data_IF_067022375565
#
_entry.id   IF_067022375565
#
_cell.length_a   1.000
_cell.length_b   1.000
_cell.length_c   1.000
_cell.angle_alpha   90.00
_cell.angle_beta   90.00
_cell.angle_gamma   90.00
#
_symmetry.space_group_name_H-M   'P 1'
#
loop_
_entity.id
_entity.type
_entity.pdbx_description
1 polymer ?
#
# COMPACT_ATOMS: atom_id res chain seq x y z
N UNK A 1 1.52 -22.88 -6.90
CA UNK A 1 1.86 -23.02 -8.67
C UNK A 1 1.27 -22.28 -9.51
N UNK A 2 2.13 -22.06 -10.65
CA UNK A 2 1.64 -20.69 -11.47
C UNK A 2 0.04 -21.16 -12.37
N UNK A 3 -0.97 -20.54 -12.49
CA UNK A 3 -2.12 -20.72 -13.75
C UNK A 3 -1.51 -21.51 -14.54
N UNK A 4 -1.93 -22.74 -14.89
CA UNK A 4 -1.30 -23.12 -15.92
C UNK A 4 -1.67 -22.42 -17.11
N UNK A 5 -0.71 -22.41 -18.37
CA UNK A 5 -1.42 -21.75 -19.78
C UNK A 5 -2.60 -22.76 -19.92
N UNK A 6 -3.49 -21.98 -20.19
CA UNK A 6 -5.19 -22.71 -20.43
C UNK A 6 -4.59 -23.06 -21.80
N UNK A 7 -4.88 -24.36 -22.09
CA UNK A 7 -5.27 -24.69 -23.36
C UNK A 7 -6.12 -24.26 -24.23
N UNK A 8 -6.55 -24.37 -25.38
CA UNK A 8 -7.31 -24.13 -26.49
C UNK A 8 -8.87 -24.52 -26.03
N UNK A 9 -8.24 -26.21 -25.48
CA UNK A 9 -9.92 -27.12 -25.56
C UNK A 9 -10.09 -26.68 -24.21
N UNK A 10 -9.51 -26.16 -22.90
CA UNK A 10 -10.27 -25.65 -22.01
C UNK A 10 -10.70 -24.06 -22.46
N UNK A 11 -10.53 -23.21 -23.17
CA UNK A 11 -11.27 -21.89 -23.44
C UNK A 11 -12.75 -22.70 -24.37
N UNK A 12 -12.76 -23.48 -25.57
CA UNK A 12 -13.28 -24.12 -26.12
C UNK A 12 -14.95 -24.68 -25.45
N UNK A 13 -14.07 -25.87 -24.33
CA UNK A 13 -14.63 -26.08 -23.58
C UNK A 13 -15.95 -25.75 -22.59
N UNK A 14 -15.37 -24.45 -22.18
CA UNK A 14 -16.22 -23.52 -21.20
C UNK A 14 -17.35 -23.23 -22.27
N UNK A 15 -16.83 -22.82 -23.30
CA UNK A 15 -18.05 -22.01 -23.99
C UNK A 15 -19.11 -22.92 -25.00
N UNK A 16 -18.43 -24.10 -24.35
CA UNK A 16 -19.23 -25.62 -25.08
C UNK A 16 -19.18 -25.99 -26.85
N UNK A 17 -17.84 -25.91 -26.93
CA UNK A 17 -17.35 -25.62 -28.01
C UNK A 17 -16.21 -27.10 -28.06
N UNK A 18 -16.64 -28.08 -28.96
CA UNK A 18 -15.71 -28.96 -29.13
C UNK A 18 -14.96 -28.91 -30.64
N UNK A 19 -13.83 -29.34 -30.91
CA UNK A 19 -12.79 -29.38 -31.79
C UNK A 19 -13.49 -29.08 -33.10
N UNK A 20 -14.64 -29.82 -33.58
CA UNK A 20 -15.49 -29.83 -35.03
C UNK A 20 -15.85 -27.92 -35.03
N UNK A 21 -16.68 -27.87 -34.06
CA UNK A 21 -17.28 -26.45 -33.51
C UNK A 21 -15.80 -25.16 -34.03
N UNK A 22 -15.15 -25.95 -33.59
CA UNK A 22 -13.95 -24.39 -33.78
C UNK A 22 -13.52 -24.33 -34.77
N UNK A 23 -13.27 -25.38 -35.43
CA UNK A 23 -12.66 -25.94 -37.20
C UNK A 23 -13.36 -25.15 -37.88
N UNK A 24 -14.88 -25.64 -37.83
CA UNK A 24 -16.12 -25.13 -38.30
C UNK A 24 -16.29 -23.59 -38.41
N UNK A 25 -16.51 -23.09 -37.21
CA UNK A 25 -16.62 -21.54 -36.49
C UNK A 25 -15.61 -20.31 -37.30
N UNK A 26 -14.26 -21.62 -36.76
CA UNK A 26 -13.07 -20.56 -37.22
C UNK A 26 -12.23 -20.35 -39.00
N UNK A 27 -13.52 -21.26 -39.84
CA UNK A 27 -12.43 -21.61 -41.07
C UNK A 27 -11.39 -22.26 -41.16
N UNK A 28 -11.01 -23.33 -40.14
CA UNK A 28 -9.27 -23.89 -39.93
C UNK A 28 -9.78 -25.60 -39.94
N UNK A 29 -8.95 -25.50 -40.53
CA UNK A 29 -8.72 -27.56 -40.99
C UNK A 29 -8.81 -27.92 -39.26
N UNK A 30 -9.74 -29.40 -39.12
CA UNK A 30 -9.40 -29.70 -37.95
C UNK A 30 -8.52 -30.57 -37.26
N UNK A 31 -7.68 -31.22 -38.38
CA UNK A 31 -6.40 -31.20 -37.85
C UNK A 31 -5.43 -30.15 -37.45
N UNK A 32 -5.81 -29.18 -37.85
CA UNK A 32 -4.64 -27.93 -37.22
C UNK A 32 -5.23 -27.14 -35.74
N UNK A 33 -7.06 -27.70 -35.49
CA UNK A 33 -7.15 -27.43 -34.37
C UNK A 33 -6.96 -28.62 -33.20
N UNK A 34 -7.07 -29.81 -33.95
CA UNK A 34 -6.73 -30.60 -33.10
C UNK A 34 -5.55 -30.61 -32.60
N UNK A 35 -4.11 -30.34 -33.18
CA UNK A 35 -3.18 -29.86 -32.52
C UNK A 35 -2.77 -29.33 -31.71
N UNK A 36 -3.72 -28.03 -32.10
CA UNK A 36 -3.31 -26.84 -31.34
C UNK A 36 -4.39 -27.14 -30.01
N UNK A 37 -5.37 -27.84 -29.77
CA UNK A 37 -6.28 -28.06 -29.01
C UNK A 37 -5.68 -28.48 -27.56
N UNK A 38 -4.49 -29.62 -27.29
CA UNK A 38 -4.02 -29.68 -25.82
C UNK A 38 -2.68 -29.72 -25.99
N UNK A 39 -2.14 -28.38 -27.18
CA UNK A 39 -0.77 -27.84 -27.03
C UNK A 39 -0.90 -27.14 -25.76
N UNK A 40 -0.09 -27.08 -24.44
CA UNK A 40 0.62 -26.30 -23.58
C UNK A 40 0.62 -24.53 -23.82
N UNK A 41 1.36 -24.71 -25.38
CA UNK A 41 1.69 -23.35 -25.97
C UNK A 41 1.53 -23.12 -27.31
N UNK A 42 -0.03 -23.79 -27.07
CA UNK A 42 -0.73 -23.47 -28.90
C UNK A 42 -0.80 -22.06 -29.31
N UNK A 43 -0.47 -20.81 -28.33
CA UNK A 43 -0.84 -19.53 -29.06
C UNK A 43 1.45 -18.82 -29.53
N UNK A 44 1.73 -19.72 -28.99
CA UNK A 44 3.40 -19.81 -29.40
C UNK A 44 3.26 -19.92 -31.16
N UNK A 45 2.97 -20.85 -31.56
CA UNK A 45 2.20 -22.42 -32.77
C UNK A 45 1.61 -21.32 -33.82
N UNK A 46 0.54 -20.43 -33.47
CA UNK A 46 -0.58 -20.19 -34.45
C UNK A 46 -0.22 -18.08 -34.83
N UNK A 47 -0.02 -18.00 -35.58
CA UNK A 47 -0.10 -16.74 -36.16
C UNK A 47 -1.06 -16.16 -36.98
N UNK A 48 -0.86 -14.77 -37.29
CA UNK A 48 -1.42 -14.43 -38.82
C UNK A 48 -3.26 -14.56 -38.77
N UNK A 49 -3.65 -14.83 -39.51
CA UNK A 49 -5.18 -15.74 -39.92
C UNK A 49 -5.53 -16.43 -39.05
N UNK A 50 -4.99 -17.79 -38.81
CA UNK A 50 -5.36 -18.05 -37.78
C UNK A 50 -6.08 -17.89 -36.57
N UNK A 51 -4.86 -16.94 -35.97
CA UNK A 51 -4.89 -17.09 -34.88
C UNK A 51 -6.15 -15.72 -34.93
N UNK A 52 -6.33 -14.47 -35.50
CA UNK A 52 -7.60 -13.92 -35.94
C UNK A 52 -8.90 -14.59 -36.13
N UNK A 53 -8.95 -15.78 -36.38
CA UNK A 53 -9.76 -16.69 -36.83
C UNK A 53 -9.94 -17.46 -35.50
N UNK A 54 -9.33 -17.44 -34.54
CA UNK A 54 -9.56 -18.56 -33.40
C UNK A 54 -10.19 -17.47 -32.50
N UNK A 55 -9.53 -16.23 -32.55
CA UNK A 55 -10.22 -14.83 -31.93
C UNK A 55 -10.86 -14.37 -31.94
N UNK A 56 -11.87 -14.48 -33.16
CA UNK A 56 -13.61 -14.25 -33.47
C UNK A 56 -14.27 -15.53 -33.31
N UNK A 57 -14.05 -16.85 -33.48
CA UNK A 57 -14.10 -17.95 -33.23
C UNK A 57 -14.43 -18.25 -31.68
N UNK A 58 -13.68 -18.52 -31.17
CA UNK A 58 -13.73 -19.13 -29.67
C UNK A 58 -13.89 -18.02 -28.47
N UNK A 59 -14.68 -17.65 -27.97
CA UNK A 59 -15.01 -17.28 -26.59
C UNK A 59 -13.72 -17.19 -25.52
N UNK A 60 -13.51 -15.83 -24.88
CA UNK A 60 -12.12 -15.99 -23.82
C UNK A 60 -11.12 -16.37 -25.09
N UNK A 61 -10.58 -16.56 -26.07
CA UNK A 61 -9.34 -16.43 -26.81
C UNK A 61 -8.68 -15.51 -26.96
N UNK A 62 -9.87 -13.80 -27.44
CA UNK A 62 -9.34 -12.36 -27.10
C UNK A 62 -8.76 -12.47 -26.18
N UNK A 63 -9.09 -12.39 -24.88
CA UNK A 63 -9.01 -12.09 -23.62
C UNK A 63 -7.60 -12.49 -23.30
N UNK A 64 -7.66 -14.13 -23.20
CA UNK A 64 -6.41 -15.03 -23.12
C UNK A 64 -5.14 -14.69 -23.89
N UNK A 65 -5.25 -14.14 -25.50
CA UNK A 65 -4.15 -13.20 -25.79
C UNK A 65 -3.96 -11.81 -25.57
N UNK A 66 -4.99 -11.34 -25.31
CA UNK A 66 -4.39 -9.80 -24.65
C UNK A 66 -3.89 -9.87 -23.49
N UNK A 67 -3.99 -11.32 -22.79
CA UNK A 67 -3.21 -11.22 -21.00
C UNK A 67 -1.91 -11.91 -21.20
N UNK A 68 -1.65 -12.40 -22.20
CA UNK A 68 -0.29 -13.08 -22.79
C UNK A 68 0.63 -12.52 -22.47
N UNK A 69 1.11 -11.15 -22.75
CA UNK A 69 2.26 -10.56 -22.61
C UNK A 69 2.74 -10.14 -20.81
N UNK A 70 1.42 -10.07 -20.13
CA UNK A 70 1.70 -9.71 -19.24
C UNK A 70 1.69 -10.99 -17.92
N UNK A 71 1.29 -11.95 -18.45
CA UNK A 71 1.63 -13.14 -17.55
C UNK A 71 2.63 -14.25 -17.85
N UNK A 72 3.27 -13.61 -19.27
CA UNK A 72 4.79 -14.23 -19.40
C UNK A 72 5.69 -13.04 -18.92
N UNK A 73 5.47 -11.80 -18.73
CA UNK A 73 6.18 -10.98 -17.39
C UNK A 73 5.92 -11.41 -16.20
N UNK A 74 5.05 -11.18 -15.65
CA UNK A 74 4.87 -11.57 -14.45
C UNK A 74 5.55 -13.49 -14.23
N UNK A 75 5.21 -14.13 -14.70
CA UNK A 75 6.17 -15.30 -14.56
C UNK A 75 7.57 -15.30 -15.14
N UNK A 76 8.21 -14.53 -15.89
CA UNK A 76 9.39 -14.12 -15.73
C UNK A 76 10.42 -13.26 -14.44
N UNK A 77 9.06 -12.48 -14.18
CA UNK A 77 9.21 -11.83 -12.52
C UNK A 77 9.42 -12.71 -11.29
N UNK A 78 8.51 -13.42 -11.68
CA UNK A 78 8.92 -14.48 -10.11
C UNK A 78 9.43 -15.68 -10.59
N UNK A 79 10.12 -15.82 -11.64
CA UNK A 79 11.68 -16.61 -11.90
C UNK A 79 12.73 -15.99 -11.35
N UNK A 80 12.99 -14.72 -11.56
CA UNK A 80 13.96 -13.74 -11.59
C UNK A 80 14.12 -13.64 -10.08
N UNK A 81 12.76 -13.79 -9.48
CA UNK A 81 12.69 -13.12 -7.91
C UNK A 81 13.38 -14.15 -7.26
N UNK A 82 12.95 -15.90 -7.66
CA UNK A 82 13.35 -16.98 -7.26
C UNK A 82 14.94 -16.99 -7.58
N UNK A 83 15.26 -16.51 -8.31
CA UNK A 83 16.77 -17.08 -8.46
C UNK A 83 17.37 -15.71 -7.37
N UNK A 84 16.78 -14.84 -7.03
CA UNK A 84 17.29 -14.21 -5.50
C UNK A 84 17.27 -14.92 -4.33
N UNK A 85 15.84 -16.00 -4.70
CA UNK A 85 15.79 -16.28 -2.85
C UNK A 85 14.74 -15.99 -3.12
N UNK A 86 13.91 -14.89 -3.27
CA UNK A 86 12.68 -14.74 -3.00
C UNK A 86 11.57 -15.78 -3.50
N UNK A 87 10.74 -16.03 -2.44
CA UNK A 87 9.67 -16.82 -2.63
C UNK A 87 8.37 -15.84 -3.18
N UNK A 88 7.58 -15.85 -4.36
CA UNK A 88 6.20 -15.32 -4.74
C UNK A 88 4.97 -16.38 -4.33
N UNK A 89 3.87 -15.90 -3.10
CA UNK A 89 2.78 -16.32 -2.94
C UNK A 89 1.78 -15.90 -4.17
N UNK A 90 1.97 -17.09 -4.84
CA UNK A 90 1.10 -17.14 -6.05
C UNK A 90 -0.17 -17.48 -5.95
N UNK A 91 -0.64 -17.90 -4.78
CA UNK A 91 -1.90 -18.20 -4.26
C UNK A 91 -2.49 -16.59 -4.13
N UNK A 92 -1.88 -15.73 -3.24
CA UNK A 92 -2.39 -14.57 -2.79
C UNK A 92 -2.16 -13.51 -4.21
N UNK A 93 -1.24 -13.51 -5.05
CA UNK A 93 -1.13 -12.89 -6.26
C UNK A 93 -2.55 -13.06 -7.03
N UNK A 94 -2.92 -14.55 -7.12
CA UNK A 94 -4.29 -14.43 -8.05
C UNK A 94 -5.48 -14.33 -8.00
N UNK A 95 -5.93 -14.10 -6.03
CA UNK A 95 -6.62 -13.85 -5.34
C UNK A 95 -6.71 -11.94 -5.22
N UNK A 96 -5.50 -11.24 -5.46
CA UNK A 96 -6.01 -9.70 -5.81
C UNK A 96 -6.50 -9.52 -6.73
N UNK A 97 -5.74 -10.29 -7.92
CA UNK A 97 -6.67 -10.18 -9.24
C UNK A 97 -7.78 -10.26 -9.61
N UNK A 98 -8.18 -11.61 -9.12
CA UNK A 98 -9.77 -11.97 -9.07
C UNK A 98 -10.57 -11.51 -8.24
N UNK A 99 -10.40 -11.34 -7.07
CA UNK A 99 -11.33 -10.91 -6.04
C UNK A 99 -11.10 -9.59 -5.87
N UNK A 100 -10.25 -8.77 -5.55
CA UNK A 100 -10.14 -7.19 -5.12
C UNK A 100 -9.88 -6.50 -6.32
N UNK A 101 -9.79 -7.03 -7.41
CA UNK A 101 -10.53 -6.65 -8.71
C UNK A 101 -8.99 -5.77 -9.18
N UNK A 102 -7.77 -5.69 -8.68
CA UNK A 102 -6.31 -5.45 -9.26
C UNK A 102 -6.34 -5.91 -10.31
N UNK A 103 -6.00 -4.51 -11.41
CA UNK A 103 -5.40 -5.72 -12.53
C UNK A 103 -4.31 -6.08 -12.52
N UNK A 104 -4.20 -7.70 -13.42
CA UNK A 104 -2.91 -7.83 -13.15
C UNK A 104 -1.28 -7.14 -13.15
N UNK A 105 -1.58 -6.48 -14.61
CA UNK A 105 -0.56 -5.48 -14.54
C UNK A 105 -0.01 -5.04 -13.35
N UNK A 106 -1.34 -4.39 -12.62
CA UNK A 106 -0.71 -4.20 -10.87
C UNK A 106 -0.12 -4.79 -10.14
N UNK A 107 -0.58 -6.34 -10.33
CA UNK A 107 0.29 -7.05 -9.38
C UNK A 107 1.27 -7.62 -9.90
N UNK A 108 1.86 -7.17 -11.16
CA UNK A 108 3.09 -7.34 -11.70
C UNK A 108 4.14 -6.27 -11.95
N UNK A 109 3.33 -5.35 -11.34
CA UNK A 109 4.03 -3.89 -11.04
C UNK A 109 4.19 -4.15 -9.44
N UNK A 110 3.57 -4.56 -8.56
CA UNK A 110 3.66 -4.41 -7.34
C UNK A 110 4.65 -5.52 -6.63
N UNK A 111 4.91 -6.62 -7.46
CA UNK A 111 5.89 -7.46 -7.64
C UNK A 111 7.02 -6.57 -7.89
N UNK A 112 7.07 -5.90 -9.09
CA UNK A 112 8.42 -5.01 -9.30
C UNK A 112 8.89 -4.42 -8.12
N UNK A 113 6.91 -3.66 -7.09
CA UNK A 113 7.56 -2.90 -6.18
C UNK A 113 7.18 -3.49 -5.25
N UNK A 114 7.87 -4.56 -4.76
CA UNK A 114 7.47 -5.93 -3.69
C UNK A 114 7.84 -5.15 -2.32
N UNK A 115 6.74 -4.42 -1.71
CA UNK A 115 6.69 -3.56 -0.59
C UNK A 115 5.31 -3.72 0.55
N UNK A 116 4.24 -4.25 -0.44
CA UNK A 116 3.29 -4.24 0.39
C UNK A 116 2.24 -5.70 0.25
N UNK A 117 2.65 -6.32 1.34
CA UNK A 117 1.29 -6.99 1.88
C UNK A 117 1.35 -8.48 1.02
N UNK A 118 2.36 -9.37 1.75
CA UNK A 118 1.66 -10.90 1.77
C UNK A 118 2.17 -11.86 0.69
N UNK A 119 2.78 -10.92 -0.52
CA UNK A 119 3.01 -11.74 -1.69
C UNK A 119 4.41 -12.67 -1.39
N UNK A 120 5.61 -12.58 -0.47
CA UNK A 120 6.49 -12.98 -0.04
C UNK A 120 6.52 -14.18 0.85
N UNK A 121 7.22 -15.08 0.98
CA UNK A 121 6.95 -16.64 2.12
C UNK A 121 7.94 -16.32 2.68
N UNK A 122 9.16 -15.34 2.76
CA UNK A 122 10.06 -14.83 3.38
C UNK A 122 10.38 -13.62 3.08
N UNK A 123 10.05 -12.55 3.80
CA UNK A 123 10.36 -11.31 3.54
C UNK A 123 11.82 -11.18 4.00
N UNK A 124 12.63 -11.65 5.13
CA UNK A 124 13.30 -11.30 5.60
C UNK A 124 14.22 -10.69 4.98
N UNK A 125 15.03 -11.31 3.48
CA UNK A 125 15.98 -11.06 2.72
C UNK A 125 16.09 -9.61 2.59
N UNK A 126 14.67 -9.25 2.10
CA UNK A 126 14.13 -8.13 1.71
C UNK A 126 13.96 -6.68 2.46
N UNK A 127 13.59 -7.26 3.47
CA UNK A 127 13.56 -6.44 4.84
C UNK A 127 15.10 -6.17 5.08
N UNK A 128 16.31 -6.72 5.33
CA UNK A 128 17.88 -7.11 5.04
C UNK A 128 18.10 -5.95 4.12
N UNK A 129 18.18 -6.23 2.92
CA UNK A 129 18.27 -5.18 1.62
C UNK A 129 17.87 -3.62 1.94
N UNK A 130 16.49 -3.46 2.74
CA UNK A 130 15.30 -2.02 2.43
C UNK A 130 16.33 -1.44 3.39
N UNK A 131 16.41 -2.67 4.99
CA UNK A 131 17.19 -1.58 5.78
C UNK A 131 18.39 -1.34 5.85
N UNK A 132 19.60 -1.88 4.97
CA UNK A 132 20.72 -1.60 4.13
C UNK A 132 20.52 -0.45 3.49
N UNK A 133 19.48 -0.13 2.63
CA UNK A 133 19.11 0.99 1.47
C UNK A 133 18.94 1.95 2.05
N UNK A 134 17.92 2.12 3.15
CA UNK A 134 17.88 3.56 3.47
C UNK A 134 19.01 4.57 4.15
N UNK A 135 19.61 3.91 4.98
CA UNK A 135 21.29 5.20 5.33
C UNK A 135 21.40 5.24 3.45
N UNK A 136 21.55 4.50 2.85
CA UNK A 136 22.01 5.34 1.37
C UNK A 136 21.41 6.28 0.57
N UNK A 137 20.28 5.86 0.69
CA UNK A 137 18.87 6.54 0.05
C UNK A 137 18.98 8.11 1.11
N UNK A 138 19.10 7.70 2.39
CA UNK A 138 19.21 9.81 3.42
C UNK A 138 20.62 10.46 2.41
N UNK A 139 21.39 9.66 2.22
CA UNK A 139 23.10 10.45 1.95
C UNK A 139 22.57 11.15 -0.06
N UNK A 140 21.77 10.38 -0.33
CA UNK A 140 21.70 11.11 -2.08
C UNK A 140 20.44 11.46 -2.07
N UNK A 141 19.18 11.70 -0.97
CA UNK A 141 17.81 12.17 -1.73
C UNK A 141 17.56 13.71 -1.73
N UNK A 142 18.30 14.36 -2.94
CA UNK A 142 18.62 15.33 -2.92
C UNK A 142 17.11 15.75 -3.86
N UNK A 143 16.41 14.99 -4.42
CA UNK A 143 14.77 15.62 -4.66
C UNK A 143 13.70 15.34 -4.19
N UNK A 144 12.73 16.26 -4.16
CA UNK A 144 11.27 15.23 -3.27
C UNK A 144 10.63 13.77 -3.53
N UNK A 145 11.08 13.69 -5.06
CA UNK A 145 10.83 12.14 -4.46
C UNK A 145 11.45 11.01 -4.47
N UNK A 146 12.97 11.18 -4.65
CA UNK A 146 13.76 10.71 -3.15
C UNK A 146 13.40 10.37 -2.17
N UNK A 147 12.98 11.65 -1.17
CA UNK A 147 12.89 11.69 0.04
C UNK A 147 11.22 11.03 0.11
N UNK A 148 10.29 11.10 -0.76
CA UNK A 148 9.33 10.31 -0.57
C UNK A 148 9.44 8.60 -0.25
N UNK A 149 10.14 8.84 -1.29
CA UNK A 149 10.59 7.08 -1.79
C UNK A 149 11.23 6.14 -0.44
N UNK A 150 12.22 7.14 0.36
CA UNK A 150 12.84 7.00 1.59
C UNK A 150 12.10 7.11 2.47
N UNK A 151 11.37 7.68 3.11
CA UNK A 151 10.29 7.58 3.84
C UNK A 151 9.14 6.66 3.58
N UNK A 152 8.84 6.83 2.50
CA UNK A 152 7.96 5.05 2.37
C UNK A 152 8.59 3.92 3.46
N UNK A 153 10.13 3.82 2.20
CA UNK A 153 10.70 2.65 2.46
C UNK A 153 10.65 2.55 4.00
N UNK A 154 11.14 3.52 5.05
CA UNK A 154 11.40 3.43 6.33
C UNK A 154 10.31 3.22 7.23
N UNK A 155 9.14 3.65 6.50
CA UNK A 155 7.37 3.72 7.18
C UNK A 155 7.21 1.99 7.11
N UNK A 156 7.98 0.91 5.55
CA UNK A 156 7.15 -0.12 5.45
C UNK A 156 8.35 -0.96 6.49
N UNK A 157 9.43 -1.03 6.22
CA UNK A 157 10.75 -1.67 7.02
C UNK A 157 10.38 -1.69 8.83
N UNK A 158 9.69 -0.64 9.32
CA UNK A 158 9.41 -0.12 10.55
C UNK A 158 8.07 -0.88 10.76
N UNK A 159 6.98 -0.75 9.93
CA UNK A 159 6.05 -1.26 10.17
C UNK A 159 6.03 -3.27 10.77
N UNK A 160 7.13 -3.72 9.51
CA UNK A 160 7.25 -4.76 9.26
C UNK A 160 8.03 -5.07 10.56
N UNK A 161 8.98 -4.75 11.00
CA UNK A 161 9.68 -4.78 12.15
C UNK A 161 9.23 -4.66 13.22
N UNK A 162 8.07 -3.64 13.65
CA UNK A 162 7.47 -3.18 14.47
C UNK A 162 8.41 -2.14 16.14
N UNK A 163 9.85 -1.98 14.82
CA UNK A 163 10.76 -0.75 15.25
C UNK A 163 10.87 0.14 14.63
N UNK A 164 11.46 1.01 15.29
CA UNK A 164 11.76 2.47 13.90
C UNK A 164 13.27 2.00 13.77
N UNK A 165 13.82 2.14 12.41
CA UNK A 165 14.86 2.09 11.89
C UNK A 165 15.86 2.92 12.10
N UNK A 166 16.77 2.41 12.52
CA UNK A 166 18.33 3.22 12.62
C UNK A 166 18.47 4.21 11.66
N UNK A 167 18.25 5.67 11.94
CA UNK A 167 18.14 6.78 10.80
C UNK A 167 19.46 7.31 10.75
N UNK A 168 20.44 6.78 11.62
CA UNK A 168 21.87 7.50 12.11
C UNK A 168 21.67 8.88 13.36
N UNK A 169 23.05 9.08 13.61
CA UNK A 169 23.29 9.96 14.35
C UNK A 169 22.54 11.59 14.32
N UNK A 170 20.94 11.87 14.17
CA UNK A 170 20.14 12.85 14.11
C UNK A 170 20.67 14.01 15.03
N UNK A 171 21.84 14.02 15.59
CA UNK A 171 22.40 14.59 16.22
C UNK A 171 22.62 16.62 15.68
N UNK A 172 21.61 17.06 15.52
CA UNK A 172 22.25 18.56 14.63
C UNK A 172 20.38 19.03 14.56
N UNK A 173 20.86 20.10 13.78
CA UNK A 173 19.58 20.71 13.75
C UNK A 173 18.47 20.00 12.23
N UNK A 174 17.47 19.28 12.32
CA UNK A 174 16.77 18.24 12.12
C UNK A 174 15.90 19.68 10.61
N UNK A 175 16.35 18.86 9.04
CA UNK A 175 16.12 19.35 8.04
C UNK A 175 14.95 18.88 7.78
N UNK A 176 14.21 19.04 7.11
CA UNK A 176 12.54 18.55 7.10
C UNK A 176 12.78 17.35 6.22
N UNK A 177 13.72 16.99 5.12
CA UNK A 177 13.97 15.69 4.64
C UNK A 177 14.11 14.42 5.92
N UNK A 178 15.17 15.15 6.75
CA UNK A 178 14.80 13.95 8.07
C UNK A 178 14.16 13.87 8.99
N UNK A 179 13.10 14.77 9.27
CA UNK A 179 12.23 15.34 9.94
C UNK A 179 10.85 14.25 9.20
N UNK A 180 10.57 14.11 7.80
CA UNK A 180 9.55 13.31 6.87
C UNK A 180 10.31 12.13 7.01
N UNK A 181 11.39 11.71 6.95
CA UNK A 181 11.43 9.92 6.69
C UNK A 181 11.63 9.83 8.56
N UNK A 182 11.81 10.41 9.28
CA UNK A 182 11.59 10.21 10.69
C UNK A 182 10.37 10.25 11.26
N UNK A 183 9.23 10.72 10.73
CA UNK A 183 7.63 11.09 10.71
C UNK A 183 7.27 9.52 10.36
N UNK A 184 7.75 9.08 9.12
CA UNK A 184 7.32 7.77 8.92
C UNK A 184 7.86 6.51 8.83
N UNK A 185 9.05 6.34 9.35
CA UNK A 185 9.88 5.40 9.99
C UNK A 185 8.64 4.89 11.38
N UNK A 186 8.63 6.35 12.32
CA UNK A 186 7.81 6.45 13.84
C UNK A 186 6.64 6.01 13.32
N UNK A 187 5.58 6.21 12.32
CA UNK A 187 4.47 5.90 11.93
C UNK A 187 4.29 4.95 11.64
N UNK A 188 5.48 3.91 11.46
CA UNK A 188 5.57 2.45 10.95
C UNK A 188 5.62 2.00 12.04
N UNK A 189 6.51 1.88 13.18
CA UNK A 189 6.39 1.08 13.89
C UNK A 189 5.09 1.39 14.76
N UNK A 190 4.37 2.43 15.07
CA UNK A 190 3.32 2.62 15.69
C UNK A 190 2.44 2.10 15.42
N UNK A 191 2.52 1.50 13.64
CA UNK A 191 0.98 1.07 13.41
C UNK A 191 1.55 -0.64 13.56
N UNK A 192 2.10 -1.08 13.93
CA UNK A 192 2.64 -2.64 14.46
C UNK A 192 2.90 -2.41 16.00
N UNK A 193 2.59 -1.92 16.74
CA UNK A 193 3.11 -2.11 18.14
C UNK A 193 1.91 -1.85 18.96
N UNK A 194 1.80 -1.97 19.86
CA UNK A 194 0.66 -1.17 21.15
C UNK A 194 1.54 -0.55 21.94
N UNK A 195 3.16 -0.51 22.33
CA UNK A 195 4.10 -0.02 22.71
C UNK A 195 3.82 1.77 22.20
N UNK A 196 3.77 2.61 23.27
CA UNK A 196 3.33 4.11 22.91
C UNK A 196 4.43 4.98 23.72
N UNK A 197 5.94 4.01 23.96
CA UNK A 197 7.18 4.91 24.11
C UNK A 197 7.56 5.56 22.82
N UNK A 198 7.60 5.08 21.56
CA UNK A 198 7.77 5.49 20.40
C UNK A 198 7.11 7.02 20.12
N UNK A 199 5.98 7.23 20.54
CA UNK A 199 4.45 7.97 20.33
C UNK A 199 5.49 9.28 21.40
N UNK A 200 5.48 9.01 22.64
CA UNK A 200 6.27 9.90 23.51
C UNK A 200 7.42 10.62 23.36
N UNK A 201 8.28 9.72 22.69
CA UNK A 201 9.69 10.10 22.22
C UNK A 201 9.27 11.11 20.69
N UNK A 202 8.59 11.09 19.75
CA UNK A 202 7.93 11.61 18.64
C UNK A 202 7.12 13.18 19.10
N UNK A 203 6.35 12.94 20.26
CA UNK A 203 5.52 14.04 20.36
C UNK A 203 6.58 15.21 21.56
N UNK A 204 7.71 14.73 21.90
CA UNK A 204 8.90 15.24 22.17
C UNK A 204 9.52 16.31 21.20
N UNK A 205 9.66 15.62 20.35
CA UNK A 205 10.58 16.43 18.95
C UNK A 205 9.51 16.95 18.20
N UNK A 206 8.32 16.76 18.39
CA UNK A 206 7.52 18.10 17.88
C UNK A 206 7.21 18.56 18.03
N UNK A 207 7.23 18.91 19.60
CA UNK A 207 7.61 20.05 20.71
C UNK A 207 8.74 20.96 20.51
N UNK A 208 9.86 20.10 20.72
CA UNK A 208 11.54 21.05 20.80
C UNK A 208 11.66 21.16 19.16
N UNK A 209 11.47 20.78 17.38
CA UNK A 209 11.93 20.57 16.60
C UNK A 209 11.02 21.26 15.78
N UNK A 210 11.12 22.66 15.09
CA UNK A 210 10.13 23.28 14.28
C UNK A 210 10.25 22.32 12.88
N UNK A 211 11.10 22.00 12.74
CA UNK A 211 11.15 20.92 10.99
C UNK A 211 10.10 19.99 11.15
N UNK A 212 10.02 19.16 12.43
CA UNK A 212 9.10 17.80 12.46
C UNK A 212 7.95 18.61 13.10
N UNK A 213 7.71 19.31 13.93
CA UNK A 213 5.79 20.19 14.06
C UNK A 213 5.60 20.43 12.38
N UNK A 214 6.42 21.28 11.70
CA UNK A 214 6.17 21.66 10.29
C UNK A 214 5.30 20.28 9.00
N UNK A 215 6.39 19.21 9.29
CA UNK A 215 6.05 18.13 9.08
C UNK A 215 5.01 17.58 9.67
N UNK A 216 4.76 17.31 10.53
CA UNK A 216 3.38 16.53 11.36
C UNK A 216 2.12 17.13 10.51
N UNK A 217 2.22 18.60 10.44
CA UNK A 217 1.22 19.11 10.60
C UNK A 217 1.08 19.00 8.39
N UNK A 218 2.01 18.78 8.13
CA UNK A 218 1.61 18.63 6.54
C UNK A 218 1.32 17.28 6.01
N UNK A 219 1.84 16.59 6.89
CA UNK A 219 1.79 14.76 6.22
C UNK A 219 0.29 14.13 6.32
N UNK A 220 -0.59 14.74 7.11
CA UNK A 220 -1.76 13.95 6.94
C UNK A 220 -2.90 14.05 5.72
N UNK A 221 -2.72 15.74 5.93
CA UNK A 221 -3.47 16.75 4.91
C UNK A 221 -2.93 16.84 3.53
N UNK A 222 -1.83 16.59 3.41
CA UNK A 222 -1.04 16.60 1.76
C UNK A 222 -1.36 14.81 1.43
N UNK A 223 -1.24 13.78 2.66
CA UNK A 223 -1.60 12.50 2.06
C UNK A 223 -3.18 12.14 1.51
N UNK A 224 -4.01 12.57 2.44
CA UNK A 224 -5.51 12.89 2.22
C UNK A 224 -5.91 14.04 1.26
N UNK A 225 -5.13 14.27 0.67
CA UNK A 225 -5.57 15.55 -0.15
C UNK A 225 -6.49 16.52 -0.04
N UNK A 226 -6.07 16.62 1.16
CA UNK A 226 -6.78 18.46 1.73
C UNK A 226 -5.71 19.17 1.10
N UNK A 227 -4.72 18.99 1.73
CA UNK A 227 -3.98 20.14 0.55
C UNK A 227 -3.14 19.51 -0.60
N UNK A 228 -1.80 20.70 -1.08
CA UNK A 228 -1.67 19.91 -2.22
C UNK A 228 -0.44 19.79 -1.71
N UNK A 229 0.49 18.83 -2.45
CA UNK A 229 1.70 17.70 -1.60
C UNK A 229 2.50 19.11 -2.52
N UNK A 230 4.00 19.57 -1.44
CA UNK A 230 4.88 20.52 -1.87
C UNK A 230 6.07 19.83 -1.31
N UNK A 231 7.10 20.32 -2.17
CA UNK A 231 8.33 20.08 -1.39
C UNK A 231 9.21 20.91 -0.07
N UNK A 232 8.36 21.88 0.20
CA UNK A 232 8.83 22.54 1.23
C UNK A 232 7.71 22.31 2.49
N UNK A 233 7.07 21.37 2.40
CA UNK A 233 5.87 20.80 3.22
C UNK A 233 4.84 21.64 4.17
N UNK A 234 4.67 22.79 3.44
CA UNK A 234 3.69 23.80 4.38
C UNK A 234 2.34 23.69 4.02
N UNK A 235 1.86 23.79 4.74
CA UNK A 235 0.43 23.94 5.12
C UNK A 235 -0.46 25.00 4.66
N UNK A 236 -1.38 25.59 4.14
CA UNK A 236 -2.21 26.49 3.97
C UNK A 236 -2.84 27.53 5.06
N UNK A 237 -2.68 28.66 5.29
CA UNK A 237 -2.92 28.66 6.91
C UNK A 237 -4.74 29.17 6.81
N UNK A 238 -5.38 28.75 6.47
CA UNK A 238 -6.53 28.00 6.46
C UNK A 238 -6.76 26.39 5.61
N UNK A 239 -7.21 25.42 6.30
CA UNK A 239 -7.53 24.17 5.57
C UNK A 239 -8.79 23.78 6.11
N UNK A 240 -9.37 22.67 5.15
CA UNK A 240 -10.77 22.18 6.04
C UNK A 240 -10.21 20.81 6.15
N UNK A 241 -10.22 19.92 7.12
CA UNK A 241 -9.25 18.50 6.95
C UNK A 241 -10.64 17.17 6.65
N UNK A 242 -11.21 17.42 5.46
CA UNK A 242 -12.54 16.56 5.48
C UNK A 242 -11.89 15.61 5.16
N UNK A 243 -11.11 15.21 4.45
CA UNK A 243 -10.57 13.85 4.04
C UNK A 243 -9.36 12.95 5.16
N UNK A 244 -8.79 14.22 5.68
CA UNK A 244 -7.94 13.53 7.07
C UNK A 244 -8.60 13.36 8.13
N UNK A 245 -9.98 13.82 8.07
CA UNK A 245 -11.14 13.35 9.60
C UNK A 245 -11.44 12.26 9.42
N UNK A 246 -11.95 11.71 8.07
CA UNK A 246 -12.32 10.59 7.96
C UNK A 246 -11.41 9.79 7.88
N UNK A 247 -10.22 9.73 7.50
CA UNK A 247 -9.25 8.92 7.98
C UNK A 247 -8.53 8.25 9.23
N UNK A 248 -8.28 9.75 10.10
CA UNK A 248 -8.22 9.61 11.39
C UNK A 248 -9.43 8.59 12.18
N UNK A 249 -10.65 8.54 12.21
CA UNK A 249 -12.09 8.45 12.43
C UNK A 249 -11.88 7.02 11.91
N UNK A 250 -11.01 6.09 11.27
CA UNK A 250 -11.28 4.90 10.21
C UNK A 250 -9.73 4.82 11.15
N UNK A 251 -8.77 5.29 11.55
CA UNK A 251 -7.57 4.96 12.04
C UNK A 251 -7.98 4.62 13.98
N UNK A 252 -8.66 5.20 14.60
CA UNK A 252 -8.73 5.28 16.09
C UNK A 252 -9.31 3.87 16.83
N UNK A 253 -10.10 3.65 15.83
CA UNK A 253 -10.50 2.10 15.64
C UNK A 253 -10.17 1.02 14.99
N UNK A 254 -9.32 1.38 14.26
CA UNK A 254 -8.15 0.25 13.71
C UNK A 254 -6.51 -0.20 14.32
N UNK A 255 -6.10 0.65 15.11
CA UNK A 255 -4.61 0.30 15.71
C UNK A 255 -4.54 0.08 16.93
N UNK A 256 -3.39 0.27 17.28
CA UNK A 256 -3.00 -0.50 18.72
C UNK A 256 -3.25 1.28 19.70
N UNK A 257 -2.92 1.02 20.97
CA UNK A 257 -3.17 1.63 21.75
C UNK A 257 -1.92 2.87 21.29
N UNK A 258 -0.50 2.01 21.29
CA UNK A 258 0.42 3.60 20.75
C UNK A 258 0.18 3.69 19.53
N UNK A 259 -0.65 3.88 18.33
CA UNK A 259 -1.06 4.32 17.72
C UNK A 259 -1.72 5.67 18.02
N UNK A 260 -2.66 5.09 19.10
CA UNK A 260 -3.65 6.21 19.57
C UNK A 260 -3.34 7.02 20.28
N UNK A 261 -2.37 6.45 21.10
CA UNK A 261 -1.43 7.58 22.27
C UNK A 261 -1.27 8.83 21.08
N UNK A 262 0.00 8.50 20.25
CA UNK A 262 0.32 9.34 18.87
C UNK A 262 -0.50 10.23 18.61
N UNK A 263 -1.71 9.34 17.80
CA UNK A 263 -3.02 10.62 17.81
C UNK A 263 -3.59 11.72 17.83
N UNK A 264 -3.57 11.29 20.05
CA UNK A 264 -4.33 12.40 20.63
C UNK A 264 -3.33 13.24 21.60
N UNK A 265 -1.86 12.99 21.75
CA UNK A 265 -0.92 13.80 22.22
C UNK A 265 -0.38 14.55 21.33
N UNK A 266 -0.19 13.86 19.64
CA UNK A 266 0.23 14.71 18.89
C UNK A 266 -0.68 15.31 18.10
N UNK A 267 -0.94 14.41 16.96
CA UNK A 267 -1.85 15.13 15.74
C UNK A 267 -2.82 15.70 15.86
N UNK A 268 -3.68 14.99 16.45
CA UNK A 268 -5.21 15.64 16.90
C UNK A 268 -4.84 17.30 17.65
N UNK A 269 -4.26 17.08 18.39
CA UNK A 269 -4.14 18.99 18.80
C UNK A 269 -3.64 19.85 18.14
N UNK A 270 -2.54 19.16 17.15
CA UNK A 270 -2.00 20.14 15.94
C UNK A 270 -3.18 20.33 14.72
N UNK A 271 -4.27 19.29 14.92
CA UNK A 271 -4.79 19.42 13.22
C UNK A 271 -6.08 20.23 13.71
N UNK A 272 -6.64 20.26 15.18
CA UNK A 272 -7.52 21.02 15.31
C UNK A 272 -7.40 22.80 15.67
N UNK A 273 -6.31 22.67 15.90
CA UNK A 273 -5.65 24.19 15.96
C UNK A 273 -5.86 25.08 14.50
N UNK A 274 -5.50 24.46 13.24
CA UNK A 274 -6.03 24.61 12.18
C UNK A 274 -6.94 24.68 11.84
N UNK A 275 -8.12 23.58 12.23
CA UNK A 275 -9.20 23.14 11.68
C UNK A 275 -10.44 22.92 12.90
N UNK A 276 -10.11 23.83 13.73
CA UNK A 276 -11.14 23.68 14.82
C UNK A 276 -12.83 23.01 15.05
N UNK A 277 -13.17 22.85 13.55
CA UNK A 277 -14.49 21.85 13.22
C UNK A 277 -13.81 20.33 13.07
N UNK A 278 -12.33 20.26 13.10
CA UNK A 278 -11.73 19.00 12.18
C UNK A 278 -12.32 18.54 11.18
N UNK A 279 -12.84 19.29 10.07
CA UNK A 279 -13.30 18.74 9.00
C UNK A 279 -15.18 18.88 8.95
N UNK A 280 -15.58 19.74 9.67
CA UNK A 280 -16.87 19.49 10.13
C UNK A 280 -17.09 18.22 11.12
N UNK A 281 -15.80 17.75 11.56
CA UNK A 281 -16.49 16.14 12.08
C UNK A 281 -15.75 16.24 13.31
N UNK A 282 -15.82 17.50 13.98
CA UNK A 282 -15.37 16.92 15.99
C UNK A 282 -16.15 16.67 16.57
N UNK A 283 -17.80 16.48 16.64
CA UNK A 283 -18.64 15.68 17.43
C UNK A 283 -18.85 14.32 16.97
N UNK A 284 -18.30 14.09 15.42
CA UNK A 284 -18.04 12.11 15.89
C UNK A 284 -16.29 12.20 16.16
N UNK A 285 -15.75 12.66 15.94
CA UNK A 285 -14.08 12.22 16.88
C UNK A 285 -14.50 12.27 18.28
N UNK A 286 -15.11 13.12 18.65
CA UNK A 286 -15.49 13.15 20.34
C UNK A 286 -16.10 11.87 20.45
N UNK A 287 -17.06 11.40 20.00
CA UNK A 287 -17.77 10.41 20.19
C UNK A 287 -16.97 9.08 19.86
N UNK A 288 -15.97 8.76 18.80
CA UNK A 288 -15.22 7.53 18.48
C UNK A 288 -13.84 7.46 19.48
N UNK A 289 -13.41 8.57 20.04
CA UNK A 289 -12.29 8.70 21.23
C UNK A 289 -12.96 8.33 22.51
N UNK A 290 -14.71 8.57 22.74
CA UNK A 290 -15.09 7.94 24.33
C UNK A 290 -15.75 6.34 23.90
N UNK A 291 -15.56 6.19 23.04
CA UNK A 291 -15.86 4.54 22.61
C UNK A 291 -14.96 3.84 22.51
N UNK A 292 -13.49 4.46 22.06
CA UNK A 292 -12.43 4.20 21.97
C UNK A 292 -11.60 3.56 23.35
N UNK A 293 -11.84 4.96 23.87
CA UNK A 293 -11.16 4.89 25.34
C UNK A 293 -11.97 3.73 26.22
N UNK A 294 -13.12 3.58 26.17
CA UNK A 294 -13.48 2.59 27.33
C UNK A 294 -12.84 0.37 26.88
N UNK A 295 -12.25 0.79 25.63
CA UNK A 295 -11.92 -0.77 25.34
C UNK A 295 -10.30 -0.57 25.99
N UNK A 296 -9.70 0.80 26.09
CA UNK A 296 -8.41 0.99 26.64
C UNK A 296 -7.82 0.11 27.64
N UNK A 297 -6.46 -0.97 27.80
CA UNK A 297 -6.14 -1.17 29.18
C UNK A 297 -5.00 -0.18 29.39
N UNK A 298 -4.40 0.38 28.56
CA UNK A 298 -3.48 1.46 29.66
C UNK A 298 -3.79 2.99 29.48
N UNK A 299 -3.77 2.90 31.11
CA UNK A 299 -4.31 3.55 31.71
C UNK A 299 -3.60 5.24 31.37
N UNK A 300 -2.35 5.34 31.03
CA UNK A 300 -1.68 6.77 30.37
C UNK A 300 -2.87 7.18 28.58
N UNK A 301 -2.93 6.50 28.01
CA UNK A 301 -3.44 6.65 26.75
C UNK A 301 -4.95 6.61 27.37
N UNK A 302 -5.57 6.44 28.06
CA UNK A 302 -6.98 6.45 28.25
C UNK A 302 -6.82 8.14 29.09
N UNK A 303 -5.56 8.38 29.96
CA UNK A 303 -5.77 9.97 30.21
C UNK A 303 -5.44 11.23 29.00
N UNK A 304 -4.93 10.38 28.14
CA UNK A 304 -4.72 11.11 27.38
C UNK A 304 -5.69 11.64 26.12
N UNK A 305 -6.78 10.64 25.76
CA UNK A 305 -7.89 10.78 25.25
C UNK A 305 -9.09 11.40 26.38
N UNK A 306 -9.09 11.17 27.52
CA UNK A 306 -9.83 11.93 28.49
C UNK A 306 -9.61 13.72 28.29
N UNK A 307 -8.11 13.63 28.58
CA UNK A 307 -7.47 15.41 28.02
C UNK A 307 -8.09 16.05 26.68
N UNK A 308 -7.96 15.38 25.75
CA UNK A 308 -8.35 15.81 24.32
C UNK A 308 -9.44 16.32 24.30
N UNK A 309 -10.64 15.36 24.61
CA UNK A 309 -12.19 15.10 24.67
C UNK A 309 -12.90 15.81 25.55
N UNK A 310 -12.32 16.44 26.56
CA UNK A 310 -12.47 17.72 27.80
C UNK A 310 -12.48 19.08 26.78
N UNK A 311 -11.72 19.17 25.65
CA UNK A 311 -11.83 20.63 24.81
C UNK A 311 -12.36 20.44 23.33
N UNK A 312 -13.11 19.00 23.16
CA UNK A 312 -14.26 18.75 22.23
C UNK A 312 -15.52 19.44 22.79
N UNK A 313 -15.96 19.68 20.88
CA UNK A 313 -16.87 20.19 21.09
C UNK A 313 -18.07 18.70 21.07
N UNK A 314 -18.78 18.85 22.76
CA UNK A 314 -19.83 17.21 22.67
C UNK A 314 -20.92 17.29 21.49
N UNK A 315 -21.19 18.14 20.44
CA UNK A 315 -22.17 17.56 19.70
C UNK A 315 -23.28 17.48 20.08
N UNK A 316 -23.71 18.90 20.08
CA UNK A 316 -25.08 19.22 20.06
C UNK A 316 -25.60 20.88 19.86
N UNK A 317 -25.64 20.51 18.45
CA UNK A 317 -25.87 21.89 16.98
C UNK A 317 -26.29 21.13 15.98
#
# INVERSE_FOLDING_TARGET
MLVPPSHLSQLGNRAGLGIADVALLAGVDESTISRLWSTPDWLDRVRGRTLQALIAAVPGVAEYVADAPQRDRFASLVRSLAAEGVTVDLVQAARLSEQAGVPRPYVAHALEALFQGGLLVDVAPLLTAATELIPRLASRSYSFNMTLAQAHLAHHVAKVTGAPSDLGDVSGDLDRRAAFTLRSNTMGALAATANIEPAEQYHRLVETEPAVRMVEEWAFPSWMRDCRPSADMSVPGSILLRQTAAEVLREIGSYGEGYLHYLVSTYLPLALSQDPTFGLRAGELHTALLLRRDTLDNPIVRRSVDTLTSHLPTGVS
#
